data_IF_703089321087
#
_entry.id   IF_703089321087
#
_cell.length_a   1.000
_cell.length_b   1.000
_cell.length_c   1.000
_cell.angle_alpha   90.00
_cell.angle_beta   90.00
_cell.angle_gamma   90.00
#
_symmetry.space_group_name_H-M   'P 1'
#
loop_
_entity.id
_entity.type
_entity.pdbx_description
1 polymer ?
#
# COMPACT_ATOMS: atom_id res chain seq x y z
N UNK A 1 -6.60 33.99 12.76
CA UNK A 1 -5.99 33.02 12.18
C UNK A 1 -4.20 33.56 11.49
N UNK A 2 -3.38 33.25 11.02
CA UNK A 2 -2.32 33.51 10.27
C UNK A 2 -2.47 31.97 9.25
N UNK A 3 -2.74 32.91 7.99
CA UNK A 3 -2.64 32.29 6.28
C UNK A 3 -1.02 31.31 6.54
N UNK A 4 -1.78 30.20 5.89
CA UNK A 4 -0.72 28.98 5.95
C UNK A 4 0.66 29.43 4.96
N UNK A 5 1.45 28.96 5.32
CA UNK A 5 3.01 29.30 4.93
C UNK A 5 2.91 28.64 3.60
N UNK A 6 3.89 28.94 2.19
CA UNK A 6 3.99 28.38 1.38
C UNK A 6 4.40 27.05 1.22
N UNK A 7 5.41 26.76 2.77
CA UNK A 7 6.36 25.95 3.03
C UNK A 7 5.14 24.70 3.44
N UNK A 8 4.63 25.04 4.70
CA UNK A 8 3.51 24.31 5.19
C UNK A 8 2.65 23.99 4.43
N UNK A 9 2.16 24.56 3.50
CA UNK A 9 1.31 23.98 2.21
C UNK A 9 2.00 22.89 1.65
N UNK A 10 3.00 23.00 1.32
CA UNK A 10 3.95 22.26 0.41
C UNK A 10 4.15 21.02 0.98
N UNK A 11 4.61 20.80 2.45
CA UNK A 11 4.88 19.73 3.30
C UNK A 11 3.63 18.92 3.88
N UNK A 12 2.27 19.98 4.04
CA UNK A 12 1.18 19.17 4.31
C UNK A 12 0.47 18.49 2.75
N UNK A 13 1.12 18.50 1.70
CA UNK A 13 0.47 17.87 0.50
C UNK A 13 1.08 17.13 0.12
N UNK A 14 2.38 17.19 0.32
CA UNK A 14 3.55 15.83 0.27
C UNK A 14 2.68 14.85 1.13
N UNK A 15 2.34 15.16 2.44
CA UNK A 15 2.45 14.39 3.09
C UNK A 15 0.31 13.49 2.93
N UNK A 16 -0.33 14.28 2.06
CA UNK A 16 -1.38 13.44 1.61
C UNK A 16 -1.08 12.77 0.96
N UNK A 17 -0.35 13.55 -0.76
CA UNK A 17 0.20 12.43 -1.33
C UNK A 17 0.96 11.20 -1.63
N UNK A 18 1.68 10.98 -0.21
CA UNK A 18 2.66 10.02 -0.09
C UNK A 18 1.61 8.93 1.08
N UNK A 19 0.67 9.32 2.04
CA UNK A 19 0.36 8.61 3.38
C UNK A 19 -0.92 8.39 3.05
N UNK A 20 -2.24 9.19 2.63
CA UNK A 20 -3.29 8.92 2.36
C UNK A 20 -4.27 8.03 1.38
N UNK A 21 -4.64 7.24 2.06
CA UNK A 21 -5.06 5.66 1.71
C UNK A 21 -6.16 5.85 0.86
N UNK A 22 -6.51 5.43 -0.15
CA UNK A 22 -8.10 5.76 -1.01
C UNK A 22 -8.82 4.55 -0.37
N UNK A 23 -10.06 4.66 -0.43
CA UNK A 23 -11.17 3.63 -0.06
C UNK A 23 -12.41 4.23 -1.15
N UNK A 24 -13.08 2.79 -1.16
CA UNK A 24 -14.08 2.82 -2.14
C UNK A 24 -15.51 2.72 -0.98
N UNK A 25 -15.88 4.18 -0.88
CA UNK A 25 -17.08 4.29 -0.20
C UNK A 25 -18.12 4.58 -0.73
N UNK A 26 -19.25 3.25 0.09
CA UNK A 26 -20.45 3.47 -0.73
C UNK A 26 -21.06 4.30 -0.25
N UNK A 27 -22.33 5.42 -0.42
CA UNK A 27 -23.09 6.21 -0.39
C UNK A 27 -24.45 5.93 0.23
N UNK A 28 -24.58 5.45 1.64
CA UNK A 28 -25.79 4.89 1.98
C UNK A 28 -27.47 5.80 1.19
N UNK A 29 -27.32 6.99 1.04
CA UNK A 29 -28.30 7.55 0.33
C UNK A 29 -28.36 7.21 -1.13
N UNK A 30 -27.46 6.96 -2.10
CA UNK A 30 -27.98 6.53 -3.58
C UNK A 30 -27.44 5.03 -3.66
N UNK A 31 -26.67 4.83 -3.24
CA UNK A 31 -25.40 3.38 -3.55
C UNK A 31 -24.55 3.45 -3.67
N UNK A 32 -24.16 4.57 -4.50
CA UNK A 32 -23.01 4.94 -5.33
C UNK A 32 -21.66 4.88 -4.59
N UNK A 33 -20.71 4.42 -5.34
CA UNK A 33 -19.54 4.09 -5.12
C UNK A 33 -18.04 5.08 -5.37
N UNK A 34 -17.92 6.10 -4.38
CA UNK A 34 -17.11 7.12 -4.60
C UNK A 34 -15.69 6.55 -3.88
N UNK A 35 -14.72 7.34 -4.54
CA UNK A 35 -13.45 7.60 -3.89
C UNK A 35 -13.18 8.38 -2.72
N UNK A 36 -12.78 8.04 -1.81
CA UNK A 36 -12.03 8.83 -1.05
C UNK A 36 -10.60 8.62 -0.25
N UNK A 37 -10.34 10.02 0.13
CA UNK A 37 -8.77 9.99 0.23
C UNK A 37 -8.57 10.39 2.12
N UNK A 38 -8.36 9.29 2.21
CA UNK A 38 -8.04 9.49 4.13
C UNK A 38 -6.72 9.33 4.86
N UNK A 39 -6.35 10.12 5.77
CA UNK A 39 -5.39 9.85 6.60
C UNK A 39 -5.34 9.17 7.75
N UNK A 40 -4.99 8.14 7.44
CA UNK A 40 -5.36 6.68 8.95
C UNK A 40 -4.41 6.13 9.69
N UNK A 41 -4.07 7.18 10.56
CA UNK A 41 -3.09 7.22 11.24
C UNK A 41 -2.62 5.32 11.97
N UNK A 42 -1.70 5.02 12.10
CA UNK A 42 -1.14 3.76 12.37
C UNK A 42 -0.78 3.10 11.25
N UNK A 43 -1.86 3.17 10.47
CA UNK A 43 -1.88 2.36 8.96
C UNK A 43 -0.81 2.66 8.16
N UNK A 44 -0.75 4.39 8.28
CA UNK A 44 0.16 4.58 7.44
C UNK A 44 1.68 4.71 7.80
N UNK A 45 1.72 4.33 8.41
CA UNK A 45 2.97 3.87 8.81
C UNK A 45 4.05 2.97 8.08
N UNK A 46 2.84 1.35 7.69
CA UNK A 46 3.27 0.42 7.08
C UNK A 46 3.93 0.45 5.54
N UNK A 47 5.12 0.65 5.23
CA UNK A 47 6.15 0.50 3.98
C UNK A 47 5.41 -0.40 2.76
N UNK A 48 5.35 0.60 1.81
CA UNK A 48 5.57 -0.56 0.61
C UNK A 48 6.15 -1.91 -0.12
N UNK A 49 5.18 -2.93 -0.61
CA UNK A 49 5.74 -4.19 -0.87
C UNK A 49 5.42 -3.95 -2.55
N UNK A 50 5.62 -4.47 -3.41
CA UNK A 50 4.87 -4.95 -4.64
C UNK A 50 4.41 -5.85 -4.45
N UNK A 51 3.52 -6.47 -5.30
CA UNK A 51 2.46 -7.78 -5.32
C UNK A 51 3.51 -8.56 -6.53
N UNK A 52 3.98 -8.25 -7.28
CA UNK A 52 4.83 -8.58 -8.55
C UNK A 52 5.79 -9.78 -8.31
N UNK A 53 6.73 -9.50 -7.39
CA UNK A 53 7.40 -10.91 -7.21
C UNK A 53 7.27 -12.28 -6.26
N UNK A 54 6.05 -12.57 -5.95
CA UNK A 54 5.75 -14.00 -5.37
C UNK A 54 5.48 -14.67 -6.80
N UNK A 55 5.03 -14.54 -8.10
CA UNK A 55 4.86 -15.63 -8.53
C UNK A 55 5.89 -15.94 -10.06
N UNK A 56 7.39 -15.28 -10.02
CA UNK A 56 8.16 -14.92 -11.13
C UNK A 56 9.01 -15.95 -11.46
N UNK A 57 9.16 -16.72 -9.82
CA UNK A 57 10.55 -18.31 -9.94
C UNK A 57 9.92 -19.71 -9.62
N UNK A 58 8.93 -19.84 -9.92
CA UNK A 58 8.44 -21.16 -10.31
C UNK A 58 7.72 -21.65 -11.58
N UNK A 59 8.34 -20.94 -12.66
CA UNK A 59 8.39 -21.38 -13.83
C UNK A 59 9.82 -21.50 -14.48
N UNK A 60 10.57 -22.28 -15.12
CA UNK A 60 10.84 -22.41 -16.12
C UNK A 60 11.89 -21.81 -16.20
N UNK A 61 13.13 -22.05 -15.87
CA UNK A 61 14.24 -22.39 -16.54
C UNK A 61 15.74 -22.46 -15.93
N UNK A 62 16.63 -23.38 -15.35
CA UNK A 62 17.89 -23.32 -15.29
C UNK A 62 18.81 -23.50 -16.77
N UNK A 63 18.33 -22.02 -17.16
CA UNK A 63 19.42 -21.80 -18.28
C UNK A 63 20.03 -20.49 -17.77
N UNK A 64 21.78 -20.49 -17.74
CA UNK A 64 22.89 -19.63 -17.30
C UNK A 64 22.35 -19.23 -16.28
N UNK A 65 23.43 -19.26 -15.48
CA UNK A 65 23.07 -19.30 -13.50
C UNK A 65 24.35 -17.59 -13.41
N UNK A 66 23.97 -16.87 -14.35
CA UNK A 66 24.62 -15.35 -13.79
C UNK A 66 23.57 -14.50 -13.94
N UNK A 67 22.08 -14.70 -13.29
CA UNK A 67 21.28 -13.29 -12.90
C UNK A 67 19.91 -13.51 -12.51
N UNK A 68 19.40 -15.05 -11.70
CA UNK A 68 18.44 -15.28 -11.30
C UNK A 68 18.76 -15.30 -9.66
N UNK A 69 19.53 -14.40 -9.20
CA UNK A 69 19.27 -14.04 -8.04
C UNK A 69 18.20 -12.63 -7.71
N UNK A 70 17.38 -12.67 -8.49
CA UNK A 70 16.34 -12.01 -7.90
C UNK A 70 15.41 -12.26 -6.56
N UNK A 71 16.23 -11.36 -6.10
CA UNK A 71 15.68 -11.95 -4.11
C UNK A 71 13.68 -12.50 -4.15
N UNK A 72 13.44 -13.27 -3.57
CA UNK A 72 12.34 -13.67 -3.63
C UNK A 72 12.31 -13.02 -2.71
N UNK A 73 11.51 -11.68 -2.37
CA UNK A 73 10.69 -11.03 -1.24
C UNK A 73 9.81 -10.97 -1.41
N UNK A 74 9.65 -12.48 0.15
CA UNK A 74 7.69 -11.88 0.23
C UNK A 74 7.26 -11.29 -0.44
N UNK A 75 5.52 -10.74 -1.01
CA UNK A 75 5.19 -9.87 -1.06
C UNK A 75 4.11 -9.18 -0.39
N UNK A 76 3.52 -8.45 -0.22
CA UNK A 76 2.74 -7.54 1.17
C UNK A 76 2.43 -8.70 1.77
N UNK A 77 2.59 -8.47 3.79
CA UNK A 77 2.44 -9.19 4.34
C UNK A 77 1.27 -8.70 4.91
N UNK A 78 0.59 -7.91 4.38
CA UNK A 78 -0.98 -7.03 5.28
C UNK A 78 -1.75 -7.02 3.82
N UNK A 79 -3.11 -7.09 4.02
CA UNK A 79 -4.00 -6.52 3.35
C UNK A 79 -4.78 -5.82 3.94
N UNK A 80 -6.18 -4.78 3.13
CA UNK A 80 -6.88 -4.51 3.77
C UNK A 80 -8.11 -4.43 3.45
N UNK A 81 -9.19 -4.72 4.07
CA UNK A 81 -10.63 -5.46 4.11
C UNK A 81 -11.57 -4.73 4.30
N UNK A 82 -12.54 -4.12 3.28
CA UNK A 82 -13.69 -3.60 4.19
C UNK A 82 -14.68 -4.16 4.50
N UNK A 83 -15.29 -4.53 5.48
CA UNK A 83 -16.59 -5.38 5.85
C UNK A 83 -17.72 -4.49 5.49
N UNK A 84 -18.93 -5.04 5.66
CA UNK A 84 -20.50 -5.38 5.72
C UNK A 84 -20.94 -4.22 6.71
N UNK A 85 -20.30 -3.55 7.48
CA UNK A 85 -20.56 -2.79 8.51
C UNK A 85 -19.73 -1.45 8.46
N UNK A 86 -18.66 -1.79 7.02
CA UNK A 86 -18.15 0.15 6.63
C UNK A 86 -17.02 0.02 7.24
N UNK A 87 -16.35 -1.31 8.56
CA UNK A 87 -14.92 -0.96 9.06
C UNK A 87 -13.91 -1.41 8.04
N UNK A 88 -12.93 -0.70 8.06
CA UNK A 88 -11.78 -1.18 7.44
C UNK A 88 -10.95 -1.83 8.25
N UNK A 89 -10.07 -3.15 7.67
CA UNK A 89 -9.61 -4.06 9.05
C UNK A 89 -8.33 -4.59 7.85
N UNK A 90 -7.15 -3.86 8.44
CA UNK A 90 -5.81 -4.53 8.21
C UNK A 90 -5.36 -6.03 8.81
N UNK A 91 -4.96 -6.85 7.80
CA UNK A 91 -5.14 -8.31 8.18
C UNK A 91 -3.85 -8.57 7.24
N UNK A 92 -3.08 -9.71 8.53
CA UNK A 92 -1.60 -10.50 7.58
C UNK A 92 -2.40 -11.33 6.62
N UNK A 93 -1.68 -11.65 5.66
CA UNK A 93 -1.80 -12.39 4.91
C UNK A 93 -1.01 -13.95 4.82
N UNK A 94 0.10 -13.67 5.66
CA UNK A 94 0.70 -14.64 6.12
C UNK A 94 1.08 -14.76 7.39
N UNK A 95 1.55 -16.10 8.06
CA UNK A 95 2.29 -15.68 9.20
C UNK A 95 3.59 -14.63 9.27
N UNK A 96 3.87 -13.98 9.96
CA UNK A 96 4.76 -12.55 10.03
C UNK A 96 5.44 -12.82 11.47
N UNK A 97 6.98 -13.16 11.44
CA UNK A 97 8.17 -13.81 12.36
C UNK A 97 8.01 -12.59 13.32
N UNK A 98 8.54 -12.89 14.62
CA UNK A 98 8.75 -11.60 15.23
C UNK A 98 10.07 -11.00 14.96
N UNK A 99 10.15 -9.45 14.25
CA UNK A 99 11.37 -8.73 13.89
C UNK A 99 11.23 -8.30 12.39
N UNK A 100 10.23 -9.55 11.62
CA UNK A 100 9.57 -9.23 10.63
C UNK A 100 8.79 -7.86 10.08
N UNK A 101 9.42 -7.05 9.35
CA UNK A 101 8.54 -5.80 9.02
C UNK A 101 7.40 -6.15 8.40
N UNK A 102 5.76 -5.02 8.86
CA UNK A 102 4.77 -5.30 8.26
C UNK A 102 4.46 -4.42 7.26
N UNK A 103 4.26 -5.22 5.33
CA UNK A 103 4.37 -4.32 4.83
C UNK A 103 2.62 -4.62 3.98
N UNK A 104 2.54 -3.69 2.90
CA UNK A 104 1.63 -3.30 2.17
C UNK A 104 1.68 -2.97 0.84
N UNK A 105 0.41 -2.95 -0.24
CA UNK A 105 0.36 -2.65 -1.77
C UNK A 105 0.28 -0.95 -1.38
N UNK A 106 0.96 0.12 -2.15
CA UNK A 106 -0.25 1.38 -2.18
C UNK A 106 -0.47 1.24 -3.13
N UNK A 107 -0.66 -0.01 -4.50
CA UNK A 107 -1.25 0.40 -5.64
C UNK A 107 -0.24 -0.35 -6.35
N UNK A 108 -0.57 -0.70 -7.89
CA UNK A 108 0.44 -0.93 -8.64
C UNK A 108 1.27 0.51 -9.07
N UNK A 109 1.84 0.82 -8.64
CA UNK A 109 2.57 2.05 -9.10
C UNK A 109 4.38 1.63 -9.77
N UNK A 110 4.34 2.59 -10.77
CA UNK A 110 5.63 2.11 -11.16
C UNK A 110 6.88 3.08 -10.42
N UNK A 111 7.90 2.73 -10.49
CA UNK A 111 9.01 3.53 -9.62
C UNK A 111 8.87 5.35 -10.14
N UNK A 112 8.55 5.57 -11.45
CA UNK A 112 8.60 7.04 -11.78
C UNK A 112 7.41 7.92 -10.72
N UNK A 113 5.87 6.64 -10.31
CA UNK A 113 4.49 7.55 -9.61
C UNK A 113 5.10 7.18 -7.95
N UNK A 114 6.18 6.27 -7.56
CA UNK A 114 7.04 6.69 -6.69
C UNK A 114 8.01 7.45 -6.13
N UNK A 115 8.41 8.18 -6.94
CA UNK A 115 9.65 9.24 -7.00
C UNK A 115 8.54 10.85 -6.67
#
# INVERSE_FOLDING_TARGET
ESDLQELEFAWAWSMVRSRAITFAVRKATTGDIERKRCLVPVCDVLNHSPTSLADVLSSDNERDGVYSQALSVPGPNVQIETNGSGESVWMTTRDVVAGEALRWTYGELSNEEMW
#
